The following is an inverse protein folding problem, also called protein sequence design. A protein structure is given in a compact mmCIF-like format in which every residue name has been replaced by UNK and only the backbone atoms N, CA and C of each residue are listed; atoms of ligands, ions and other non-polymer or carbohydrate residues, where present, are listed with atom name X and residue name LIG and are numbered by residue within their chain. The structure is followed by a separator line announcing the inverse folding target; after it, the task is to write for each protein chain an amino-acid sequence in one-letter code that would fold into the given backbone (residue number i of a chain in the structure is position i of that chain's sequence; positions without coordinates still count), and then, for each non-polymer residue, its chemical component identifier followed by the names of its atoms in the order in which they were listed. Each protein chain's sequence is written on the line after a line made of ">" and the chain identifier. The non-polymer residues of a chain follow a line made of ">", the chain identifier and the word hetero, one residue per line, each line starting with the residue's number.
data_IF_776217821257
#
_entry.id   IF_776217821257
#
_cell.length_a   1.000
_cell.length_b   1.000
_cell.length_c   1.000
_cell.angle_alpha   90.00
_cell.angle_beta   90.00
_cell.angle_gamma   90.00
#
_symmetry.space_group_name_H-M   'P 1'
#
loop_
_entity.id
_entity.type
_entity.pdbx_description
1 polymer ?
#
# COMPACT_ATOMS: atom_id res chain seq x y z
N UNK A 1 -0.47 -15.84 -25.78
CA UNK A 1 -0.78 -16.96 -24.18
C UNK A 1 0.46 -17.06 -22.92
N UNK A 2 1.51 -17.70 -23.39
CA UNK A 2 2.31 -17.65 -22.21
C UNK A 2 3.35 -16.29 -21.21
N UNK A 3 3.39 -15.27 -22.09
CA UNK A 3 4.26 -14.28 -21.73
C UNK A 3 3.32 -13.49 -21.11
N UNK A 4 2.17 -13.20 -20.72
CA UNK A 4 1.70 -12.60 -20.00
C UNK A 4 1.18 -13.23 -18.58
N UNK A 5 1.29 -14.81 -18.61
CA UNK A 5 1.01 -15.35 -17.29
C UNK A 5 2.30 -15.57 -16.38
N UNK A 6 3.64 -15.43 -17.10
CA UNK A 6 4.82 -15.58 -16.54
C UNK A 6 4.76 -13.92 -15.77
N UNK A 7 4.62 -13.17 -16.63
CA UNK A 7 4.26 -11.54 -16.15
C UNK A 7 3.74 -11.15 -14.80
N UNK A 8 2.54 -12.03 -14.78
CA UNK A 8 1.24 -12.29 -13.83
C UNK A 8 2.13 -12.58 -12.58
N UNK A 9 2.82 -13.95 -13.13
CA UNK A 9 3.64 -15.10 -11.93
C UNK A 9 4.48 -14.46 -11.35
N UNK A 10 5.34 -13.47 -12.09
CA UNK A 10 6.54 -12.77 -12.06
C UNK A 10 6.43 -11.46 -11.04
N UNK A 11 5.12 -10.79 -11.25
CA UNK A 11 4.61 -9.64 -10.44
C UNK A 11 4.48 -10.06 -9.40
N UNK A 12 3.02 -10.87 -9.04
CA UNK A 12 3.03 -11.52 -7.36
C UNK A 12 4.50 -11.92 -6.95
N UNK A 13 4.72 -12.85 -7.42
CA UNK A 13 6.68 -13.38 -6.96
C UNK A 13 7.15 -12.06 -6.04
N UNK A 14 7.45 -11.35 -6.93
CA UNK A 14 8.07 -9.99 -6.50
C UNK A 14 7.30 -8.68 -5.66
N UNK A 15 6.21 -8.92 -5.35
CA UNK A 15 4.83 -8.16 -4.34
C UNK A 15 5.30 -9.39 -3.02
N UNK A 16 5.38 -10.59 -3.02
CA UNK A 16 5.46 -11.46 -2.01
C UNK A 16 6.64 -11.14 -1.56
N UNK A 17 8.45 -11.38 -2.55
CA UNK A 17 9.23 -10.88 -2.02
C UNK A 17 9.46 -9.50 -1.30
N UNK A 18 8.71 -8.53 -1.68
CA UNK A 18 8.63 -7.19 -1.12
C UNK A 18 8.12 -7.69 0.27
N UNK A 19 6.83 -7.79 0.79
CA UNK A 19 6.16 -8.17 2.02
C UNK A 19 7.10 -8.38 2.52
N UNK A 20 7.73 -10.25 2.45
CA UNK A 20 8.41 -10.86 2.88
C UNK A 20 9.82 -10.23 3.66
N UNK A 21 10.66 -9.78 2.47
CA UNK A 21 11.64 -9.19 3.31
C UNK A 21 11.73 -7.60 3.83
N UNK A 22 10.23 -7.22 4.14
CA UNK A 22 9.99 -6.08 5.17
C UNK A 22 10.64 -4.92 4.62
N UNK A 23 10.46 -4.96 3.19
CA UNK A 23 11.01 -3.44 2.61
C UNK A 23 9.52 -2.64 2.61
N UNK A 24 8.27 -3.04 2.49
CA UNK A 24 7.41 -2.38 2.25
C UNK A 24 7.39 -2.08 3.83
N UNK A 25 7.44 -2.42 4.85
CA UNK A 25 7.06 -1.77 6.11
C UNK A 25 8.10 -1.03 6.89
N UNK A 26 9.23 -0.70 6.27
CA UNK A 26 10.46 0.01 5.94
C UNK A 26 10.50 1.22 5.65
N UNK A 27 9.77 1.54 3.66
CA UNK A 27 9.46 2.77 3.12
C UNK A 27 7.94 3.06 4.07
N UNK A 28 7.16 2.15 4.62
CA UNK A 28 6.31 3.15 4.83
C UNK A 28 6.22 3.95 6.43
N UNK A 29 7.28 3.45 7.31
CA UNK A 29 7.36 4.08 8.53
C UNK A 29 8.16 5.28 8.23
N UNK A 30 9.34 4.64 7.29
CA UNK A 30 10.42 6.36 7.05
C UNK A 30 9.50 7.40 6.05
N UNK A 31 8.41 7.30 5.51
CA UNK A 31 7.64 8.32 4.75
C UNK A 31 6.64 8.95 5.79
N UNK A 32 5.95 8.16 6.86
CA UNK A 32 5.45 8.30 8.16
C UNK A 32 6.20 9.21 8.99
N UNK A 33 7.48 8.80 9.54
CA UNK A 33 8.31 9.61 10.17
C UNK A 33 8.77 11.03 9.48
N UNK A 34 9.00 11.19 8.66
CA UNK A 34 9.35 12.50 7.90
C UNK A 34 7.91 13.19 8.24
N UNK A 35 7.19 12.58 7.60
CA UNK A 35 5.77 13.96 7.79
C UNK A 35 5.25 13.97 9.17
N UNK A 36 5.74 13.22 10.31
CA UNK A 36 5.38 13.49 11.72
C UNK A 36 5.68 14.87 12.07
N UNK A 37 6.81 15.45 11.16
CA UNK A 37 6.86 17.29 11.77
C UNK A 37 5.88 18.13 10.97
N UNK A 38 4.85 17.51 10.31
CA UNK A 38 3.78 17.80 9.91
C UNK A 38 2.64 17.95 10.33
N UNK A 39 2.68 17.57 11.74
CA UNK A 39 1.33 17.05 12.32
C UNK A 39 0.43 16.49 11.92
N UNK A 40 -0.76 15.68 12.07
CA UNK A 40 -1.62 14.54 11.98
C UNK A 40 -2.42 14.95 10.93
N UNK A 41 -2.40 16.09 10.08
CA UNK A 41 -2.68 16.35 8.57
C UNK A 41 -1.85 15.45 7.91
N UNK A 42 -0.26 16.19 7.74
CA UNK A 42 0.83 15.29 7.11
C UNK A 42 0.54 14.08 7.35
N UNK A 43 0.31 13.36 8.27
CA UNK A 43 0.70 11.86 8.41
C UNK A 43 -0.31 11.28 7.79
N UNK A 44 -1.65 11.68 7.71
CA UNK A 44 -2.69 11.21 6.73
C UNK A 44 -2.67 11.41 5.62
N UNK A 45 -1.87 12.30 5.15
CA UNK A 45 -1.47 12.29 4.00
C UNK A 45 -0.35 11.10 3.44
N UNK A 46 0.28 11.00 4.42
CA UNK A 46 1.83 10.34 4.05
C UNK A 46 1.07 8.62 4.10
N UNK A 47 0.11 8.29 4.96
CA UNK A 47 -0.89 7.04 5.07
C UNK A 47 -1.30 6.89 4.00
N UNK A 48 -1.72 7.94 3.02
CA UNK A 48 -2.78 8.26 2.29
C UNK A 48 -1.42 7.70 0.88
N UNK A 49 -0.05 8.40 0.50
CA UNK A 49 0.47 8.47 -0.20
C UNK A 49 1.14 6.80 -0.29
N UNK A 50 1.52 6.71 0.71
CA UNK A 50 2.45 5.32 1.09
C UNK A 50 1.36 4.01 0.77
N UNK A 51 0.47 4.11 1.35
CA UNK A 51 -0.42 3.10 0.90
C UNK A 51 -0.96 2.31 -0.38
N UNK A 52 -0.94 4.43 -1.77
CA UNK A 52 -1.15 3.97 -2.73
C UNK A 52 -0.27 3.47 -3.45
N UNK A 53 1.47 3.53 -2.86
CA UNK A 53 2.49 3.54 -3.67
C UNK A 53 2.69 2.01 -2.95
N UNK A 54 2.62 1.58 -2.31
CA UNK A 54 2.59 -0.04 -1.66
C UNK A 54 1.56 -1.31 -2.56
N UNK A 55 -0.07 -0.40 -2.82
CA UNK A 55 -0.42 -1.09 -3.65
C UNK A 55 -0.10 -1.64 -5.03
N UNK A 56 0.89 -0.53 -5.64
CA UNK A 56 1.50 -0.67 -6.66
C UNK A 56 2.61 -1.91 -6.51
N UNK A 57 3.19 -2.23 -5.55
CA UNK A 57 4.50 -3.32 -5.56
C UNK A 57 4.52 -4.51 -5.00
N UNK A 58 3.24 -4.22 -4.08
CA UNK A 58 2.47 -5.80 -3.11
C UNK A 58 0.91 -5.90 -3.97
N UNK A 59 -0.01 -6.89 -3.26
CA UNK A 59 -1.23 -6.73 -3.34
C UNK A 59 -1.85 -6.07 -2.89
N UNK A 60 -2.76 -5.36 -3.24
CA UNK A 60 -3.35 -4.44 -2.61
C UNK A 60 -4.26 -4.65 -1.12
N UNK A 61 -4.34 -6.16 -1.04
CA UNK A 61 -5.18 -6.52 0.36
C UNK A 61 -3.82 -6.76 1.39
N UNK A 62 -2.93 -7.07 1.11
CA UNK A 62 -1.20 -6.77 1.68
C UNK A 62 -1.01 -5.82 2.45
N UNK A 63 -1.13 -4.53 1.24
CA UNK A 63 -1.09 -3.29 1.59
C UNK A 63 -1.94 -2.74 2.66
N UNK A 64 -3.03 -3.08 2.35
CA UNK A 64 -3.80 -2.85 3.19
C UNK A 64 -3.97 -2.97 5.16
N UNK A 65 -3.79 -4.21 4.83
CA UNK A 65 -3.39 -5.01 6.19
C UNK A 65 -1.93 -4.13 7.04
N UNK A 66 -0.86 -4.16 6.04
CA UNK A 66 -0.16 -3.57 6.52
C UNK A 66 -0.01 -2.14 7.12
N UNK A 67 -0.70 -1.32 6.26
CA UNK A 67 -0.53 0.49 6.53
C UNK A 67 -1.85 0.29 7.37
N UNK A 68 -2.86 -0.63 7.88
CA UNK A 68 -3.64 -0.12 8.79
C UNK A 68 -2.79 -0.62 10.24
N UNK A 69 -2.06 -1.60 10.35
CA UNK A 69 -1.44 -1.78 11.36
C UNK A 69 -0.49 -0.70 11.95
N UNK A 70 0.54 0.25 10.90
CA UNK A 70 0.93 1.26 10.57
C UNK A 70 0.44 2.49 11.36
N UNK A 71 -0.88 3.07 9.94
CA UNK A 71 -1.52 3.71 10.30
C UNK A 71 -2.33 3.96 11.90
N UNK A 72 -2.50 2.77 12.19
CA UNK A 72 -3.26 2.58 14.01
C UNK A 72 -2.22 2.93 14.54
N UNK A 73 -0.64 2.79 14.39
CA UNK A 73 0.34 2.85 15.60
C UNK A 73 0.22 4.64 15.66
N UNK A 74 0.35 5.13 14.68
CA UNK A 74 0.35 6.62 14.46
C UNK A 74 0.10 7.39 14.81
N UNK A 75 -1.40 6.85 14.92
CA UNK A 75 -2.73 7.64 15.23
C UNK A 75 -2.45 7.86 16.75
N UNK A 76 -2.27 6.89 16.98
CA UNK A 76 -1.78 6.53 18.63
C UNK A 76 -0.49 7.67 19.22
N UNK A 77 0.68 7.35 18.72
CA UNK A 77 1.87 8.28 18.74
C UNK A 77 1.31 10.00 18.64
N UNK A 78 0.64 10.00 18.13
CA UNK A 78 0.29 11.19 17.64
C UNK A 78 -1.08 12.17 18.78
N UNK A 79 -1.68 11.08 19.32
CA UNK A 79 -2.75 11.65 20.08
C UNK A 79 -4.07 11.88 18.65
N UNK A 80 -3.92 11.47 17.68
CA UNK A 80 -5.02 11.65 16.98
C UNK A 80 -6.26 10.48 17.00
N UNK A 81 -7.30 11.12 16.00
CA UNK A 81 -8.38 10.32 16.05
C UNK A 81 -8.61 8.97 15.13
N UNK A 82 -7.85 7.89 15.30
CA UNK A 82 -7.62 6.55 14.44
C UNK A 82 -8.65 6.35 13.21
N UNK A 83 -9.84 6.60 13.69
CA UNK A 83 -10.33 6.53 12.33
C UNK A 83 -10.05 7.11 11.10
N UNK A 84 -10.00 8.62 11.60
CA UNK A 84 -9.45 9.32 9.97
C UNK A 84 -7.97 8.47 9.57
N UNK A 85 -7.22 7.77 10.27
CA UNK A 85 -6.22 6.96 9.58
C UNK A 85 -6.89 5.68 9.13
N UNK A 86 -7.78 5.54 9.61
CA UNK A 86 -7.98 4.20 9.07
C UNK A 86 -9.17 4.38 7.52
N UNK A 87 -9.67 5.51 7.72
CA UNK A 87 -10.58 5.95 6.11
C UNK A 87 -9.67 6.16 5.68
N UNK A 88 -8.22 6.80 5.36
CA UNK A 88 -7.75 7.30 4.94
C UNK A 88 -6.48 5.93 3.87
N UNK A 89 -6.43 4.92 4.84
CA UNK A 89 -5.94 3.56 4.05
C UNK A 89 -7.06 2.43 3.65
N UNK A 90 -8.03 2.69 3.69
CA UNK A 90 -9.07 2.17 2.77
C UNK A 90 -9.56 3.00 1.64
N UNK A 91 -9.75 4.59 1.52
CA UNK A 91 -9.99 4.75 0.32
C UNK A 91 -8.49 4.63 0.00
N UNK A 92 -7.21 4.97 0.39
CA UNK A 92 -6.01 4.69 -0.66
C UNK A 92 -6.23 3.13 -1.16
N UNK A 93 -6.03 2.40 -0.24
CA UNK A 93 -5.92 1.17 -0.50
C UNK A 93 -6.90 0.81 -1.61
N UNK A 94 -8.31 1.25 -2.37
CA UNK A 94 -8.94 0.96 -2.95
C UNK A 94 -8.87 2.06 -4.24
N UNK A 95 -7.54 2.54 -4.11
CA UNK A 95 -7.29 3.27 -5.26
C UNK A 95 -5.91 3.09 -6.47
N UNK A 96 -5.71 1.44 -6.38
CA UNK A 96 -5.06 1.32 -7.60
C UNK A 96 -5.50 1.31 -8.89
N UNK A 97 -4.95 2.49 -8.91
CA UNK A 97 -5.56 2.84 -10.52
C UNK A 97 -3.74 2.86 -11.19
N UNK A 98 -3.17 3.07 -10.73
CA UNK A 98 -1.90 3.74 -11.34
C UNK A 98 -1.19 2.36 -11.69
N UNK A 99 -1.20 1.57 -11.84
CA UNK A 99 -0.47 0.06 -12.46
C UNK A 99 -1.69 -1.20 -12.03
N UNK A 100 -1.09 -1.68 -13.22
CA UNK A 100 -2.48 -3.20 -13.10
C UNK A 100 -2.10 -4.08 -12.23
N UNK A 101 -0.55 -4.07 -11.75
CA UNK A 101 0.53 -4.59 -11.21
C UNK A 101 -0.43 -4.95 -10.19
N UNK A 102 -0.53 -4.32 -8.88
CA UNK A 102 -0.97 -4.31 -7.41
C UNK A 102 -2.31 -4.91 -7.35
N UNK A 103 -3.23 -5.26 -9.10
CA UNK A 103 -4.55 -5.70 -8.24
C UNK A 103 -4.91 -6.82 -9.38
N UNK A 104 -5.44 -7.91 -8.55
CA UNK A 104 -5.53 -9.17 -9.41
C UNK A 104 -6.38 -8.74 -10.14
N UNK A 105 -7.76 -8.51 -10.01
CA UNK A 105 -8.59 -7.98 -11.64
C UNK A 105 -8.34 -7.00 -12.49
N UNK A 106 -7.11 -5.84 -12.34
CA UNK A 106 -6.10 -5.59 -12.68
C UNK A 106 -5.44 -6.20 -13.96
N UNK A 107 -4.99 -7.02 -13.73
CA UNK A 107 -3.79 -8.14 -14.31
C UNK A 107 -4.71 -8.88 -15.04
N UNK A 108 -6.13 -9.61 -14.58
CA UNK A 108 -6.57 -10.30 -15.22
C UNK A 108 -7.37 -9.85 -16.76
N UNK A 109 -7.93 -8.18 -16.17
CA UNK A 109 -8.39 -7.68 -17.69
C UNK A 109 -7.16 -7.41 -18.37
N UNK A 110 -6.18 -6.96 -18.34
CA UNK A 110 -4.79 -6.51 -19.19
C UNK A 110 -4.11 -8.12 -19.97
N UNK A 111 -4.46 -9.50 -19.16
CA UNK A 111 -3.93 -10.26 -19.69
C UNK A 111 -5.32 -10.72 -21.02
N UNK A 112 -6.59 -10.95 -20.78
CA UNK A 112 -7.30 -10.61 -22.01
C UNK A 112 -7.57 -9.98 -22.89
N UNK A 113 -7.38 -8.71 -23.32
CA UNK A 113 -6.61 -8.22 -24.16
C UNK A 113 -5.70 -8.25 -24.71
#
# INVERSE_FOLDING_TARGET
>A
ELPVLVVIACALGLGQAIETSGLADALAKIVINLAAALGPLGVIAAVYIATSLLTELITNNAAAALMMAIAMSAARDLGAEPKAFAIAVAIAASASFMTPIGYQTNLMVMSAG
#
